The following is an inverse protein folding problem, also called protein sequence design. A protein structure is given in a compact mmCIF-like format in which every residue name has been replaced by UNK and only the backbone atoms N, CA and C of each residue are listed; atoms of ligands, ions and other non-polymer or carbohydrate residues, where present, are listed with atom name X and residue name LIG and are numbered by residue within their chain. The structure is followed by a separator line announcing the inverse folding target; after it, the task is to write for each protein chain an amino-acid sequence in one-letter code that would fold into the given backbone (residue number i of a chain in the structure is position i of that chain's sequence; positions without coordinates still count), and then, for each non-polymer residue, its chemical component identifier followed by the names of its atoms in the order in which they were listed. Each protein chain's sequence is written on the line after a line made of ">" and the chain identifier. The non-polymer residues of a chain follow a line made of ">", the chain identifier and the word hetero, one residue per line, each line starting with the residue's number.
data_IF_543101576958
#
_entry.id   IF_543101576958
#
_cell.length_a   1.000
_cell.length_b   1.000
_cell.length_c   1.000
_cell.angle_alpha   90.00
_cell.angle_beta   90.00
_cell.angle_gamma   90.00
#
_symmetry.space_group_name_H-M   'P 1'
#
loop_
_entity.id
_entity.type
_entity.pdbx_description
1 polymer ?
#
# COMPACT_ATOMS: atom_id res chain seq x y z
N UNK A 1 -7.91 18.64 -38.02
CA UNK A 1 -8.96 18.74 -37.06
C UNK A 1 -8.75 17.02 -37.02
N UNK A 2 -8.53 16.43 -36.20
CA UNK A 2 -8.35 14.87 -36.58
C UNK A 2 -10.08 14.36 -35.94
N UNK A 3 -10.69 13.90 -37.02
CA UNK A 3 -12.25 12.98 -36.49
C UNK A 3 -11.99 12.09 -35.24
N UNK A 4 -12.40 12.31 -34.07
CA UNK A 4 -13.13 11.16 -32.97
C UNK A 4 -13.45 10.03 -33.97
N UNK A 5 -12.77 8.84 -34.04
CA UNK A 5 -13.22 7.52 -34.41
C UNK A 5 -13.54 7.03 -33.03
N UNK A 6 -14.98 6.97 -32.68
CA UNK A 6 -15.61 5.81 -31.73
C UNK A 6 -14.98 4.79 -32.36
N UNK A 7 -14.06 3.84 -31.18
CA UNK A 7 -13.61 2.61 -31.27
C UNK A 7 -12.15 2.29 -31.70
N UNK A 8 -11.34 4.13 -32.23
CA UNK A 8 -10.26 3.54 -32.77
C UNK A 8 -9.36 4.43 -31.53
N UNK A 9 -9.86 4.15 -30.67
CA UNK A 9 -8.57 4.27 -29.42
C UNK A 9 -7.16 3.27 -29.72
N UNK A 10 -6.12 3.85 -29.85
CA UNK A 10 -5.09 3.23 -29.74
C UNK A 10 -4.81 2.06 -28.11
N UNK A 11 -4.57 0.83 -28.17
CA UNK A 11 -4.44 0.21 -27.41
C UNK A 11 -3.54 0.36 -26.47
N UNK A 12 -2.03 1.59 -26.78
CA UNK A 12 -1.01 2.00 -25.59
C UNK A 12 -0.85 3.49 -26.07
N UNK A 13 -0.56 4.44 -25.49
CA UNK A 13 0.02 5.91 -25.72
C UNK A 13 1.38 6.06 -24.73
N UNK A 14 2.11 6.59 -25.46
CA UNK A 14 3.32 6.95 -24.61
C UNK A 14 2.89 8.11 -23.77
N UNK A 15 3.41 8.39 -22.18
CA UNK A 15 3.12 8.69 -20.82
C UNK A 15 4.29 9.13 -20.38
N UNK A 16 4.15 10.51 -20.73
CA UNK A 16 6.04 11.24 -19.80
C UNK A 16 5.58 11.50 -18.27
N UNK A 17 6.45 11.05 -17.48
CA UNK A 17 5.85 11.39 -16.28
C UNK A 17 7.21 12.04 -15.64
N UNK A 18 7.39 13.47 -14.75
CA UNK A 18 8.40 13.64 -14.18
C UNK A 18 8.09 13.34 -12.58
N UNK A 19 9.83 13.01 -12.33
CA UNK A 19 9.96 12.24 -11.12
C UNK A 19 10.86 13.09 -10.11
N UNK A 20 10.23 13.85 -9.03
CA UNK A 20 11.38 14.58 -8.73
C UNK A 20 12.13 13.34 -7.53
N UNK A 21 13.43 13.67 -8.06
CA UNK A 21 14.85 13.06 -7.49
C UNK A 21 15.67 14.22 -6.51
N UNK A 22 16.25 13.20 -6.13
CA UNK A 22 17.13 14.36 -4.88
C UNK A 22 17.98 15.09 -6.16
N UNK A 23 18.37 14.83 -7.25
CA UNK A 23 19.52 15.60 -8.05
C UNK A 23 18.52 16.49 -8.86
N UNK A 24 17.59 16.44 -8.67
CA UNK A 24 16.37 17.59 -9.86
C UNK A 24 15.42 16.70 -10.14
N UNK A 25 14.44 17.32 -11.00
CA UNK A 25 13.53 16.43 -12.04
C UNK A 25 14.39 15.24 -13.13
N UNK A 26 13.47 14.56 -12.84
CA UNK A 26 14.50 13.41 -14.11
C UNK A 26 12.71 12.99 -14.51
N UNK A 27 11.97 12.96 -16.18
CA UNK A 27 11.75 12.48 -16.94
C UNK A 27 12.08 11.02 -17.28
N UNK A 28 10.30 10.37 -17.56
CA UNK A 28 10.96 8.75 -17.72
C UNK A 28 9.37 9.06 -18.88
N UNK A 29 9.86 8.29 -19.86
CA UNK A 29 8.44 8.12 -20.86
C UNK A 29 8.37 6.34 -20.18
N UNK A 30 6.68 6.21 -20.28
CA UNK A 30 6.46 4.77 -19.67
C UNK A 30 5.18 4.65 -21.25
N UNK A 31 5.19 3.42 -21.59
CA UNK A 31 4.41 2.72 -22.64
C UNK A 31 3.13 2.74 -21.89
N UNK A 32 1.79 3.21 -21.89
CA UNK A 32 0.83 3.46 -21.17
C UNK A 32 -0.58 2.38 -21.89
N UNK A 33 -1.35 1.45 -21.52
CA UNK A 33 -2.41 1.13 -22.02
C UNK A 33 -3.35 1.81 -21.69
N UNK A 34 -4.16 2.18 -22.90
CA UNK A 34 -5.70 2.65 -22.92
C UNK A 34 -6.51 1.77 -22.09
N UNK A 35 -6.72 2.23 -21.09
CA UNK A 35 -7.86 1.58 -19.97
C UNK A 35 -9.10 2.39 -20.24
N UNK A 36 -10.47 1.58 -20.29
CA UNK A 36 -11.96 2.77 -20.51
C UNK A 36 -12.20 3.21 -18.93
N UNK A 37 -12.33 4.64 -18.97
CA UNK A 37 -12.89 5.04 -17.85
C UNK A 37 -13.21 3.97 -16.45
N UNK A 38 -14.18 3.28 -17.19
CA UNK A 38 -14.82 2.38 -16.07
C UNK A 38 -13.53 1.10 -15.69
N UNK A 39 -12.87 0.79 -16.46
CA UNK A 39 -11.92 -0.58 -16.32
C UNK A 39 -11.06 0.62 -15.14
N UNK A 40 -10.62 1.31 -15.40
CA UNK A 40 -9.71 2.25 -14.39
C UNK A 40 -10.37 2.70 -13.15
N UNK A 41 -11.16 2.75 -12.89
CA UNK A 41 -11.94 3.07 -11.40
C UNK A 41 -11.98 1.84 -11.03
N UNK A 42 -12.34 0.77 -11.57
CA UNK A 42 -12.28 -0.33 -10.82
C UNK A 42 -11.30 -1.27 -10.34
N UNK A 43 -10.30 -0.66 -11.06
CA UNK A 43 -8.72 -0.87 -10.78
C UNK A 43 -8.30 -0.38 -9.86
N UNK A 44 -8.39 1.18 -9.51
CA UNK A 44 -8.24 1.82 -8.19
C UNK A 44 -9.13 1.31 -7.09
N UNK A 45 -10.52 1.09 -7.50
CA UNK A 45 -10.92 0.73 -6.09
C UNK A 45 -10.86 -0.78 -5.52
N UNK A 46 -10.67 -1.51 -6.80
CA UNK A 46 -9.58 -2.98 -6.35
C UNK A 46 -8.62 -2.79 -5.06
N UNK A 47 -7.60 -1.56 -6.00
CA UNK A 47 -6.35 -1.67 -5.52
C UNK A 47 -6.35 -0.50 -3.90
N UNK A 48 -7.53 0.18 -3.96
CA UNK A 48 -8.04 0.78 -2.53
C UNK A 48 -8.11 -0.37 -1.37
N UNK A 49 -9.20 -1.39 -1.79
CA UNK A 49 -9.69 -2.17 -1.04
C UNK A 49 -8.52 -3.12 -0.48
N UNK A 50 -7.64 -3.78 -1.93
CA UNK A 50 -6.46 -4.35 -1.39
C UNK A 50 -5.60 -3.64 -0.16
N UNK A 51 -5.00 -2.55 -0.46
CA UNK A 51 -4.05 -1.91 0.43
C UNK A 51 -4.51 -1.75 2.14
N UNK A 52 -6.12 -1.38 1.61
CA UNK A 52 -6.97 -1.43 2.96
C UNK A 52 -6.97 -2.87 4.08
N UNK A 53 -7.15 -3.65 2.90
CA UNK A 53 -7.09 -5.46 3.65
C UNK A 53 -5.80 -5.84 4.05
N UNK A 54 -4.57 -5.17 3.08
CA UNK A 54 -3.29 -6.05 3.78
C UNK A 54 -3.13 -4.89 5.32
N UNK A 55 -3.44 -3.61 5.09
CA UNK A 55 -3.02 -2.78 5.90
C UNK A 55 -3.91 -3.80 7.70
N UNK A 56 -4.77 -4.01 7.00
CA UNK A 56 -5.60 -4.09 8.79
C UNK A 56 -4.72 -5.61 9.03
N UNK A 57 -4.74 -6.57 7.78
CA UNK A 57 -4.24 -7.73 8.22
C UNK A 57 -2.42 -7.70 8.88
N UNK A 58 -2.56 -6.72 8.69
CA UNK A 58 -0.83 -6.06 9.28
C UNK A 58 -1.39 -6.17 11.25
N UNK A 59 -2.17 -4.99 10.61
CA UNK A 59 -2.63 -4.94 12.61
C UNK A 59 -3.21 -6.48 13.17
N UNK A 60 -4.17 -6.99 12.30
CA UNK A 60 -4.46 -8.17 13.23
C UNK A 60 -3.02 -9.22 13.56
N UNK A 61 -1.93 -9.28 12.92
CA UNK A 61 -1.17 -9.83 13.15
C UNK A 61 -0.18 -9.34 14.11
N UNK A 62 -0.07 -8.03 14.25
CA UNK A 62 -0.16 -7.18 15.25
C UNK A 62 -0.41 -7.58 16.75
N UNK A 63 -1.60 -8.43 16.43
CA UNK A 63 -2.69 -8.32 17.72
C UNK A 63 -2.26 -9.63 18.05
N UNK A 64 -2.15 -10.64 17.47
CA UNK A 64 -1.88 -11.87 17.18
C UNK A 64 -0.71 -12.15 18.07
N UNK A 65 0.28 -11.45 17.80
CA UNK A 65 1.56 -11.65 18.20
C UNK A 65 1.51 -11.39 19.43
N UNK A 66 1.22 -9.89 19.86
CA UNK A 66 0.47 -9.53 21.36
C UNK A 66 0.05 -10.51 22.53
N UNK A 67 -0.88 -10.94 21.96
CA UNK A 67 -1.92 -12.73 22.11
C UNK A 67 -0.94 -13.29 22.16
N UNK A 68 0.24 -14.05 21.86
CA UNK A 68 1.01 -14.88 21.93
C UNK A 68 2.19 -14.45 22.73
N UNK A 69 2.51 -13.57 23.02
CA UNK A 69 3.73 -13.01 23.74
C UNK A 69 3.06 -12.73 25.05
N UNK A 70 1.60 -12.88 25.38
CA UNK A 70 1.09 -12.58 26.40
C UNK A 70 0.75 -14.15 27.14
N UNK A 71 0.06 -15.01 26.26
CA UNK A 71 0.30 -16.18 26.36
C UNK A 71 1.59 -17.31 27.14
N UNK A 72 2.10 -16.83 26.02
CA UNK A 72 3.25 -17.10 26.24
C UNK A 72 4.38 -16.02 27.94
N UNK A 73 3.98 -15.30 28.43
CA UNK A 73 4.15 -14.81 29.70
C UNK A 73 3.40 -15.35 30.95
N UNK A 74 2.05 -15.20 30.42
CA UNK A 74 1.27 -16.47 31.80
C UNK A 74 1.73 -17.46 32.11
N UNK A 75 2.40 -18.33 31.10
CA UNK A 75 3.08 -19.53 31.18
C UNK A 75 4.62 -19.41 31.85
N UNK A 76 4.86 -18.90 32.09
CA UNK A 76 6.17 -18.43 32.93
C UNK A 76 5.86 -17.88 34.29
N UNK A 77 4.69 -16.89 34.34
CA UNK A 77 4.23 -16.58 35.98
C UNK A 77 3.78 -17.99 36.40
N UNK A 78 3.22 -18.99 35.84
CA UNK A 78 2.79 -20.07 36.52
C UNK A 78 3.75 -20.88 37.57
N UNK A 79 4.87 -20.38 37.43
CA UNK A 79 5.32 -21.17 38.96
C UNK A 79 5.27 -20.58 40.47
N UNK A 80 4.62 -21.20 41.56
CA UNK A 80 3.55 -20.98 42.49
C UNK A 80 4.23 -19.79 43.44
N UNK A 81 4.05 -19.15 43.63
CA UNK A 81 4.20 -18.02 44.70
C UNK A 81 2.83 -17.98 45.55
N UNK A 82 2.53 -17.97 46.21
CA UNK A 82 1.22 -18.47 47.81
C UNK A 82 1.06 -17.98 48.17
N UNK A 83 0.19 -16.30 47.82
CA UNK A 83 -0.46 -15.65 48.84
C UNK A 83 -2.50 -15.74 48.57
N UNK A 84 -3.08 -16.24 49.45
CA UNK A 84 -3.05 -15.40 50.96
C UNK A 84 -3.54 -13.96 51.08
N UNK A 85 -4.87 -13.97 51.06
CA UNK A 85 -5.89 -12.53 51.49
C UNK A 85 -6.06 -11.89 50.79
N UNK A 86 -7.23 -11.63 49.88
CA UNK A 86 -7.60 -10.49 48.86
C UNK A 86 -8.76 -11.10 47.78
N UNK A 87 -10.07 -10.30 47.77
CA UNK A 87 -11.02 -10.46 47.60
C UNK A 87 -10.49 -11.06 45.87
N UNK A 88 -11.24 -12.10 45.52
CA UNK A 88 -10.88 -12.64 43.85
C UNK A 88 -11.19 -11.92 42.77
N UNK A 89 -10.52 -10.80 42.24
CA UNK A 89 -10.90 -10.30 40.94
C UNK A 89 -12.24 -10.84 40.17
N UNK A 90 -12.72 -10.65 39.57
CA UNK A 90 -14.15 -10.78 39.12
C UNK A 90 -13.61 -11.19 37.83
N UNK A 91 -14.64 -12.22 37.02
CA UNK A 91 -14.15 -12.99 35.86
C UNK A 91 -13.81 -11.57 34.95
N UNK A 92 -14.86 -10.50 34.96
CA UNK A 92 -14.82 -9.48 34.09
C UNK A 92 -13.31 -8.60 34.14
N UNK A 93 -13.01 -8.29 35.37
CA UNK A 93 -11.56 -7.94 35.68
C UNK A 93 -10.49 -8.31 35.45
N UNK A 94 -10.95 -9.65 34.77
CA UNK A 94 -9.45 -10.61 34.65
C UNK A 94 -9.68 -10.23 33.26
N UNK A 95 -10.92 -10.66 32.35
CA UNK A 95 -10.58 -9.98 31.38
C UNK A 95 -10.43 -8.92 30.55
N UNK A 96 -10.48 -7.75 31.18
CA UNK A 96 -10.43 -6.42 30.86
C UNK A 96 -8.82 -6.53 31.39
N UNK A 97 -8.44 -6.78 32.04
CA UNK A 97 -7.10 -6.60 32.52
C UNK A 97 -6.16 -7.15 31.55
N UNK A 98 -6.73 -8.78 30.95
CA UNK A 98 -6.11 -9.20 30.01
C UNK A 98 -6.56 -8.63 28.54
N UNK A 99 -7.09 -7.98 27.87
CA UNK A 99 -7.48 -7.57 27.09
C UNK A 99 -6.38 -6.04 26.82
N UNK A 100 -6.15 -4.98 28.38
CA UNK A 100 -5.61 -3.94 28.54
C UNK A 100 -3.81 -4.73 28.24
N UNK A 101 -3.63 -5.82 29.14
CA UNK A 101 -1.89 -5.91 28.48
C UNK A 101 -2.11 -6.56 27.12
N UNK A 102 -2.96 -6.97 26.70
CA UNK A 102 -2.84 -7.65 25.39
C UNK A 102 -2.36 -6.14 24.74
N UNK A 103 -3.57 -5.46 24.87
CA UNK A 103 -3.24 -3.94 23.63
C UNK A 103 -2.07 -2.87 24.26
N UNK A 104 -1.31 -3.38 25.29
CA UNK A 104 0.01 -2.82 25.65
C UNK A 104 1.12 -3.23 25.22
N UNK A 105 1.26 -4.70 25.10
CA UNK A 105 2.07 -5.69 24.73
C UNK A 105 2.00 -5.21 23.13
N UNK A 106 0.55 -4.47 21.88
CA UNK A 106 0.53 -4.41 20.58
C UNK A 106 1.74 -3.29 20.60
N UNK A 107 2.86 -4.51 19.38
CA UNK A 107 3.95 -3.62 18.79
C UNK A 107 3.59 -2.20 17.88
N UNK A 108 3.71 -1.40 17.84
CA UNK A 108 3.10 -0.62 16.87
C UNK A 108 3.58 -0.66 15.65
N UNK A 109 2.75 -0.54 14.24
CA UNK A 109 2.72 -0.81 12.83
C UNK A 109 3.73 0.28 12.83
N UNK A 110 5.17 -0.04 11.96
CA UNK A 110 6.06 0.68 11.86
C UNK A 110 5.34 1.62 10.53
N UNK A 111 5.39 2.90 10.79
CA UNK A 111 5.42 3.51 9.02
C UNK A 111 6.14 3.04 7.76
N UNK A 112 7.22 2.83 8.70
CA UNK A 112 7.68 2.53 6.81
C UNK A 112 7.58 0.82 6.86
N UNK A 113 6.83 0.47 7.58
CA UNK A 113 6.41 -1.13 7.06
C UNK A 113 4.74 -0.81 6.10
N UNK A 114 4.29 0.30 6.10
CA UNK A 114 3.00 0.64 5.51
C UNK A 114 3.54 1.41 4.38
N UNK A 115 4.37 2.35 4.67
CA UNK A 115 5.40 3.15 3.11
C UNK A 115 5.46 1.56 2.11
N UNK A 116 6.36 0.39 2.84
CA UNK A 116 6.76 -0.28 1.68
C UNK A 116 5.20 -1.35 1.19
N UNK A 117 4.72 -1.52 2.08
CA UNK A 117 3.22 -1.72 1.38
C UNK A 117 2.48 -1.23 0.55
N UNK A 118 2.63 -0.03 0.70
CA UNK A 118 2.32 0.99 -0.14
C UNK A 118 2.54 1.13 -1.59
N UNK A 119 3.91 0.60 -1.54
CA UNK A 119 5.35 1.06 -2.76
C UNK A 119 5.02 -0.68 -3.63
N UNK A 120 4.56 -1.37 -3.22
CA UNK A 120 4.25 -2.76 -3.56
C UNK A 120 3.07 -2.46 -4.11
N UNK A 121 2.35 -2.19 -3.63
CA UNK A 121 0.72 -2.28 -4.40
C UNK A 121 0.84 -1.70 -5.71
N UNK A 122 1.17 -0.30 -4.96
CA UNK A 122 1.61 0.78 -6.70
C UNK A 122 2.30 0.16 -7.88
N UNK A 123 3.26 -0.52 -7.64
CA UNK A 123 4.18 -1.00 -8.57
C UNK A 123 3.40 -2.19 -9.35
N UNK A 124 2.27 -2.90 -8.34
CA UNK A 124 1.57 -4.08 -9.13
C UNK A 124 0.73 -2.98 -9.95
N UNK A 125 0.29 -1.76 -9.56
CA UNK A 125 -0.71 -1.36 -10.29
C UNK A 125 -0.39 -0.91 -11.47
N UNK A 126 1.35 -0.13 -11.37
CA UNK A 126 1.75 0.17 -12.02
C UNK A 126 2.03 -0.60 -13.39
N UNK A 127 2.07 -1.72 -12.99
CA UNK A 127 2.13 -2.93 -14.03
C UNK A 127 0.76 -3.27 -15.21
N UNK A 128 -0.15 -2.79 -14.69
CA UNK A 128 -1.56 -3.15 -15.30
C UNK A 128 -1.56 -2.14 -16.17
N UNK A 129 -1.14 -0.86 -15.91
CA UNK A 129 -1.43 0.26 -16.54
C UNK A 129 -0.33 0.54 -17.71
N UNK A 130 0.70 0.07 -17.22
CA UNK A 130 1.77 0.38 -18.46
C UNK A 130 2.49 -1.23 -18.57
N UNK A 131 3.14 -1.38 -20.07
CA UNK A 131 3.92 -2.40 -20.65
C UNK A 131 4.88 -2.14 -20.91
N UNK A 132 5.64 -1.27 -20.43
CA UNK A 132 7.09 -0.79 -20.70
C UNK A 132 7.52 0.66 -20.11
N UNK A 133 8.98 1.04 -20.50
CA UNK A 133 9.29 2.23 -20.24
C UNK A 133 10.82 2.47 -20.75
N UNK A 134 11.38 3.81 -21.12
CA UNK A 134 12.53 4.12 -21.65
C UNK A 134 13.81 3.97 -20.85
N UNK A 135 13.40 3.22 -19.52
CA UNK A 135 14.94 3.15 -18.92
C UNK A 135 15.45 1.40 -18.97
N UNK A 136 16.78 1.79 -18.76
CA UNK A 136 18.04 0.55 -18.98
C UNK A 136 17.15 -0.92 -18.14
N UNK A 137 16.91 -0.42 -17.24
CA UNK A 137 16.18 -1.57 -16.16
C UNK A 137 14.95 -2.13 -16.70
N UNK A 138 14.64 -3.52 -16.35
CA UNK A 138 14.26 -4.20 -16.68
C UNK A 138 12.38 -3.48 -16.03
N UNK A 139 11.52 -3.37 -16.81
CA UNK A 139 10.18 -3.04 -16.15
C UNK A 139 9.71 -4.48 -15.54
N UNK A 140 10.06 -4.15 -14.34
CA UNK A 140 9.40 -5.38 -13.64
C UNK A 140 8.80 -5.01 -12.44
N UNK A 141 7.75 -5.81 -11.56
CA UNK A 141 7.71 -5.50 -10.02
C UNK A 141 8.40 -5.08 -8.87
N UNK A 142 9.56 -5.87 -9.00
CA UNK A 142 10.64 -5.31 -7.86
C UNK A 142 11.19 -3.90 -8.31
N UNK A 143 11.56 -3.52 -9.56
CA UNK A 143 12.28 -2.69 -10.00
C UNK A 143 11.11 -1.45 -9.61
N UNK A 144 10.18 -1.66 -10.13
CA UNK A 144 9.03 -0.53 -10.00
C UNK A 144 8.76 -0.45 -8.69
N UNK A 145 8.79 -1.23 -7.74
CA UNK A 145 9.16 -1.18 -6.07
C UNK A 145 10.06 -0.49 -5.04
N UNK A 146 11.23 -1.06 -5.92
CA UNK A 146 12.73 -0.16 -5.83
C UNK A 146 12.45 1.65 -6.16
N UNK A 147 11.94 1.35 -7.05
CA UNK A 147 11.41 3.04 -7.77
C UNK A 147 10.63 3.92 -6.62
N UNK A 148 9.57 3.42 -6.33
CA UNK A 148 8.47 3.77 -5.24
C UNK A 148 8.93 3.95 -4.17
N UNK A 149 9.89 3.16 -3.74
CA UNK A 149 10.35 3.23 -2.15
C UNK A 149 11.88 4.31 -2.58
N UNK A 150 12.51 4.16 -3.34
CA UNK A 150 13.26 5.56 -3.25
C UNK A 150 13.46 7.08 -3.80
N UNK A 151 12.24 7.05 -4.63
CA UNK A 151 11.59 8.47 -4.60
C UNK A 151 10.17 8.60 -4.18
N UNK A 152 9.78 8.98 -3.06
CA UNK A 152 8.65 9.58 -2.76
C UNK A 152 8.01 10.05 -3.59
N UNK A 153 6.59 9.82 -3.86
CA UNK A 153 5.70 10.76 -4.39
C UNK A 153 5.47 10.33 -6.14
N UNK A 154 6.88 8.99 -6.47
CA UNK A 154 6.68 8.67 -7.89
C UNK A 154 5.54 7.92 -8.14
N UNK A 155 4.66 7.07 -7.44
CA UNK A 155 3.58 6.61 -7.86
C UNK A 155 2.44 7.39 -7.96
N UNK A 156 2.77 8.56 -6.95
CA UNK A 156 1.50 9.42 -7.60
C UNK A 156 1.41 10.54 -8.50
N UNK A 157 2.72 10.56 -9.32
CA UNK A 157 3.50 11.27 -10.28
C UNK A 157 2.67 10.87 -11.48
N UNK A 158 3.29 9.58 -11.38
CA UNK A 158 2.48 8.10 -12.47
C UNK A 158 1.13 8.41 -12.81
N UNK A 159 0.59 8.28 -11.58
CA UNK A 159 -0.81 8.12 -11.66
C UNK A 159 -1.77 9.67 -11.79
N UNK A 160 -1.06 10.43 -11.32
CA UNK A 160 -1.71 11.50 -11.94
C UNK A 160 -1.58 12.33 -14.23
N UNK A 161 -0.12 11.75 -14.08
CA UNK A 161 0.12 12.03 -15.61
C UNK A 161 -1.09 10.83 -16.32
N UNK A 162 -1.34 9.94 -15.76
CA UNK A 162 -2.50 8.48 -16.48
C UNK A 162 -3.57 9.88 -16.50
N UNK A 163 -4.05 10.04 -15.08
CA UNK A 163 -5.30 10.38 -15.66
C UNK A 163 -5.59 11.87 -16.23
N UNK A 164 -4.45 12.58 -16.36
CA UNK A 164 -4.66 13.71 -16.94
C UNK A 164 -4.78 13.34 -18.57
N UNK A 165 -3.51 11.96 -18.69
CA UNK A 165 -4.09 11.73 -20.52
C UNK A 165 -5.27 11.10 -20.49
N UNK A 166 -5.62 10.43 -19.82
CA UNK A 166 -7.11 9.50 -19.98
C UNK A 166 -7.93 10.46 -19.63
N UNK A 167 -7.85 11.96 -18.93
CA UNK A 167 -9.16 12.46 -18.41
C UNK A 167 -9.19 13.49 -20.02
N UNK A 168 -8.18 13.27 -20.70
CA UNK A 168 -7.76 14.75 -21.20
C UNK A 168 -8.21 15.97 -21.35
N UNK A 169 -7.35 16.04 -19.71
CA UNK A 169 -7.83 17.12 -19.14
C UNK A 169 -7.18 18.44 -20.23
N UNK A 170 -7.67 19.36 -21.23
CA UNK A 170 -7.03 20.03 -21.69
C UNK A 170 -5.94 20.65 -21.48
N UNK A 171 -4.62 20.52 -21.61
CA UNK A 171 -3.66 21.37 -21.84
C UNK A 171 -4.01 22.24 -23.18
N UNK A 172 -4.14 23.40 -22.81
CA UNK A 172 -4.75 24.70 -23.54
C UNK A 172 -6.27 24.85 -23.67
N UNK A 173 -6.64 25.51 -22.72
CA UNK A 173 -7.95 26.93 -23.03
C UNK A 173 -7.17 27.79 -22.29
#
# INVERSE_FOLDING_TARGET
>A
MAKLIIGDAPSTFPLSVEIQTPTGPASIEFTAKHLTGTEWAELREENTDKVNADIKALFDAARADAEAEYAAAQKKVKKPAKSADGAAPTAEELEAAKEAAIMALMKPVKQSVIQRLVAQNAALMIQKIATGWDLDDKFTAPVLEKMCNKYQGAQAAIFAAYNDKLEGRRQGN
#
